data_IF_131987580331
#
_entry.id   IF_131987580331
#
_cell.length_a   1.000
_cell.length_b   1.000
_cell.length_c   1.000
_cell.angle_alpha   90.00
_cell.angle_beta   90.00
_cell.angle_gamma   90.00
#
_symmetry.space_group_name_H-M   'P 1'
#
loop_
_entity.id
_entity.type
_entity.pdbx_description
1 polymer ?
#
# COMPACT_ATOMS: atom_id res chain seq x y z
N UNK A 1 -3.17 24.35 31.91
CA UNK A 1 -4.73 23.82 31.56
C UNK A 1 -4.88 23.27 30.50
N UNK A 2 -5.19 21.92 30.53
CA UNK A 2 -5.25 20.75 29.28
C UNK A 2 -6.94 21.14 28.96
N UNK A 3 -7.11 21.77 27.70
CA UNK A 3 -8.29 21.69 27.13
C UNK A 3 -8.59 20.41 26.70
N UNK A 4 -9.74 20.02 27.49
CA UNK A 4 -10.60 18.98 27.21
C UNK A 4 -10.70 18.64 25.32
N UNK A 5 -10.21 17.69 25.14
CA UNK A 5 -10.34 17.21 23.58
C UNK A 5 -11.78 16.46 23.78
N UNK A 6 -12.56 17.04 22.42
CA UNK A 6 -14.54 16.37 22.59
C UNK A 6 -14.12 14.97 22.49
N UNK A 7 -14.93 14.00 23.63
CA UNK A 7 -15.41 13.02 23.58
C UNK A 7 -15.17 12.25 21.59
N UNK A 8 -14.14 11.73 22.04
CA UNK A 8 -14.01 11.24 20.92
C UNK A 8 -14.98 9.90 20.44
N UNK A 9 -15.83 9.75 19.72
CA UNK A 9 -15.93 8.63 19.02
C UNK A 9 -15.43 7.54 18.46
N UNK A 10 -14.05 7.45 18.52
CA UNK A 10 -13.56 6.60 18.44
C UNK A 10 -13.49 5.23 19.30
N UNK A 11 -13.92 5.26 20.44
CA UNK A 11 -14.87 4.58 21.39
C UNK A 11 -16.03 3.28 20.73
N UNK A 12 -16.28 3.27 19.28
CA UNK A 12 -17.14 2.59 18.65
C UNK A 12 -16.23 1.94 17.86
N UNK A 13 -16.01 0.82 17.32
CA UNK A 13 -15.31 -0.30 16.71
C UNK A 13 -15.79 0.14 15.26
N UNK A 14 -15.18 1.12 14.23
CA UNK A 14 -15.78 1.24 12.98
C UNK A 14 -14.57 0.42 11.98
N UNK A 15 -14.75 0.20 10.83
CA UNK A 15 -13.98 -0.58 9.70
C UNK A 15 -13.16 0.72 9.67
N UNK A 16 -12.20 0.59 9.70
CA UNK A 16 -11.07 1.44 8.86
C UNK A 16 -10.57 0.80 7.60
N UNK A 17 -10.31 2.14 6.51
CA UNK A 17 -10.20 1.79 5.47
C UNK A 17 -9.38 2.52 4.92
N UNK A 18 -7.64 2.15 4.33
CA UNK A 18 -6.95 3.55 3.70
C UNK A 18 -6.89 3.32 1.93
N UNK A 19 -7.19 4.04 1.63
CA UNK A 19 -7.21 4.84 0.54
C UNK A 19 -6.28 4.97 -0.21
N UNK A 20 -5.42 4.68 -0.98
CA UNK A 20 -3.85 5.34 -1.72
C UNK A 20 -4.92 5.97 -2.80
N UNK A 21 -4.21 7.34 -2.67
CA UNK A 21 -5.08 8.33 -3.91
C UNK A 21 -4.02 9.04 -4.46
N UNK A 22 -3.68 8.48 -5.95
CA UNK A 22 -2.63 9.01 -6.88
C UNK A 22 -2.90 10.34 -7.54
N UNK A 23 -1.88 11.13 -7.38
CA UNK A 23 -2.02 12.80 -7.73
C UNK A 23 -0.54 13.20 -8.68
N UNK A 24 -0.29 13.80 -9.86
CA UNK A 24 0.65 14.35 -10.25
C UNK A 24 2.00 13.34 -9.83
N UNK A 25 1.79 12.15 -9.81
CA UNK A 25 2.97 11.23 -9.70
C UNK A 25 3.29 11.43 -8.43
N UNK A 26 2.62 11.35 -7.27
CA UNK A 26 2.42 11.63 -5.73
C UNK A 26 0.88 10.33 -5.39
N UNK A 27 1.85 9.21 -4.16
CA UNK A 27 0.40 9.09 -3.80
C UNK A 27 0.26 9.43 -2.14
N UNK A 28 -1.18 9.76 -2.07
CA UNK A 28 -1.82 10.16 -0.90
C UNK A 28 -2.52 9.25 0.13
N UNK A 29 -1.93 8.98 1.22
CA UNK A 29 -2.86 8.17 1.73
C UNK A 29 -4.27 9.31 2.12
N UNK A 30 -5.49 8.73 1.94
CA UNK A 30 -6.61 8.96 2.72
C UNK A 30 -7.25 7.65 3.95
N UNK A 31 -7.43 8.22 4.84
CA UNK A 31 -8.03 7.00 5.39
C UNK A 31 -9.35 7.95 6.11
N UNK A 32 -10.09 6.12 6.10
CA UNK A 32 -11.88 6.16 6.91
C UNK A 32 -12.09 5.33 7.56
N UNK A 33 -13.04 5.74 8.89
CA UNK A 33 -13.05 5.15 9.55
C UNK A 33 -14.86 4.69 9.33
N UNK A 34 -15.58 4.11 9.26
CA UNK A 34 -16.90 4.07 9.06
C UNK A 34 -17.58 2.79 9.68
N UNK A 35 -18.93 2.70 9.88
CA UNK A 35 -19.96 1.55 9.84
C UNK A 35 -20.61 0.78 8.71
N UNK A 36 -20.03 1.44 7.59
CA UNK A 36 -20.31 0.68 6.00
C UNK A 36 -18.64 0.18 5.46
N UNK A 37 -18.82 -0.43 4.30
CA UNK A 37 -17.94 -1.22 3.94
C UNK A 37 -17.42 0.25 2.40
N UNK A 38 -15.72 0.24 2.14
CA UNK A 38 -15.97 1.24 1.42
C UNK A 38 -14.64 0.31 0.14
N UNK A 39 -15.74 0.09 -0.86
CA UNK A 39 -15.20 -0.77 -2.01
C UNK A 39 -14.24 -0.73 -2.99
N UNK A 40 -14.53 0.80 -3.35
CA UNK A 40 -13.61 1.17 -4.34
C UNK A 40 -13.30 2.81 -4.11
N UNK A 41 -12.33 3.06 -4.29
CA UNK A 41 -12.57 4.31 -5.06
C UNK A 41 -11.66 4.91 -5.93
N UNK A 42 -12.04 6.29 -6.65
CA UNK A 42 -11.60 7.24 -7.99
C UNK A 42 -10.97 8.45 -7.49
N UNK A 43 -10.19 8.66 -8.35
CA UNK A 43 -9.52 10.25 -8.00
C UNK A 43 -9.47 11.23 -9.38
N UNK A 44 -9.94 11.95 -9.55
CA UNK A 44 -9.98 12.62 -10.99
C UNK A 44 -9.24 14.29 -10.60
N UNK A 45 -8.07 13.88 -11.31
CA UNK A 45 -7.35 15.53 -10.66
C UNK A 45 -7.63 16.96 -11.46
N UNK A 46 -8.11 16.42 -12.80
CA UNK A 46 -8.86 17.57 -13.20
C UNK A 46 -9.85 18.05 -12.96
N UNK A 47 -10.70 17.06 -12.13
CA UNK A 47 -11.79 17.77 -12.01
C UNK A 47 -12.28 18.08 -10.27
N UNK A 48 -10.86 17.38 -9.53
CA UNK A 48 -10.48 17.90 -7.99
C UNK A 48 -11.43 16.84 -7.40
N UNK A 49 -11.47 16.17 -8.13
CA UNK A 49 -12.84 15.07 -7.21
C UNK A 49 -11.81 13.90 -6.54
N UNK A 50 -12.48 13.26 -5.39
CA UNK A 50 -12.31 11.71 -5.18
C UNK A 50 -13.47 11.45 -4.63
N UNK A 51 -13.89 10.56 -5.22
CA UNK A 51 -15.31 9.53 -5.39
C UNK A 51 -15.06 8.27 -4.24
N UNK A 52 -15.80 8.30 -3.30
CA UNK A 52 -15.90 6.57 -2.94
C UNK A 52 -17.30 6.13 -3.29
N UNK A 53 -16.50 4.64 -3.42
CA UNK A 53 -17.86 3.60 -3.73
C UNK A 53 -17.99 2.64 -2.10
N UNK A 54 -19.28 2.97 -1.87
CA UNK A 54 -19.82 2.20 -0.25
C UNK A 54 -20.42 1.61 -0.62
N UNK A 55 -20.83 0.14 0.42
CA UNK A 55 -21.64 -0.68 0.56
C UNK A 55 -22.00 -0.80 2.35
N UNK A 56 -23.47 -0.28 2.10
CA UNK A 56 -24.14 -0.30 3.38
C UNK A 56 -24.98 -1.07 3.75
N UNK A 57 -24.58 -2.23 4.52
CA UNK A 57 -25.76 -3.31 5.42
C UNK A 57 -26.67 -2.83 6.26
N UNK A 58 -26.67 -1.65 6.62
CA UNK A 58 -27.57 -1.11 7.25
C UNK A 58 -28.43 0.72 6.81
N UNK A 59 -29.60 0.78 7.44
CA UNK A 59 -29.93 2.21 6.60
C UNK A 59 -29.37 3.25 7.59
N UNK A 60 -28.88 3.40 8.49
CA UNK A 60 -28.08 4.86 8.83
C UNK A 60 -26.75 4.56 9.09
N UNK A 61 -26.02 5.29 8.00
CA UNK A 61 -24.37 5.36 7.79
C UNK A 61 -24.08 6.21 8.71
N UNK A 62 -22.86 5.84 9.33
CA UNK A 62 -21.98 6.71 9.80
C UNK A 62 -20.26 6.64 9.43
N UNK A 63 -19.37 7.66 9.38
CA UNK A 63 -18.24 7.74 8.52
C UNK A 63 -17.65 8.94 8.87
N UNK A 64 -15.99 8.34 9.09
CA UNK A 64 -14.92 9.38 9.31
C UNK A 64 -14.29 9.60 8.02
N UNK A 65 -13.76 11.10 7.21
CA UNK A 65 -12.70 10.41 5.99
C UNK A 65 -11.88 11.60 6.48
N UNK A 66 -10.35 11.25 6.59
CA UNK A 66 -9.44 12.13 6.25
C UNK A 66 -8.40 12.47 5.21
N UNK A 67 -8.82 13.44 4.77
CA UNK A 67 -7.99 14.11 2.65
C UNK A 67 -6.80 14.66 3.52
N UNK A 68 -5.69 14.40 2.78
CA UNK A 68 -4.67 14.97 3.32
C UNK A 68 -4.92 16.73 2.28
N UNK A 69 -4.80 17.98 3.03
CA UNK A 69 -4.89 19.25 2.23
C UNK A 69 -4.20 19.17 0.90
N UNK A 70 -2.92 18.59 0.79
CA UNK A 70 -1.81 18.04 -0.28
C UNK A 70 -2.37 17.55 -1.41
N UNK A 71 -3.49 16.97 -0.73
CA UNK A 71 -4.38 16.10 -1.83
C UNK A 71 -5.07 16.94 -2.47
N UNK A 72 -6.21 17.37 -1.53
CA UNK A 72 -7.24 17.69 -2.20
C UNK A 72 -7.66 19.08 -0.99
N UNK A 73 -7.82 20.11 -1.13
CA UNK A 73 -7.84 21.28 -0.33
C UNK A 73 -8.94 22.26 -0.51
N UNK A 74 -9.14 23.42 -0.04
CA UNK A 74 -9.68 24.69 -0.18
C UNK A 74 -11.02 24.24 0.31
N UNK A 75 -12.48 24.71 -0.51
CA UNK A 75 -13.87 24.53 -0.70
C UNK A 75 -14.51 23.49 -0.77
N UNK A 76 -14.85 22.71 0.06
CA UNK A 76 -15.52 21.29 -0.54
C UNK A 76 -16.77 20.85 -0.73
N UNK A 77 -17.18 20.91 -1.94
CA UNK A 77 -18.80 20.56 -2.46
C UNK A 77 -18.84 18.36 -2.44
N UNK A 78 -20.35 18.27 -1.37
CA UNK A 78 -20.32 16.70 -1.62
C UNK A 78 -21.51 16.03 -2.32
N UNK A 79 -21.44 15.05 -2.82
CA UNK A 79 -22.55 14.42 -3.24
C UNK A 79 -22.69 13.23 -2.87
N UNK A 80 -24.12 12.87 -2.82
CA UNK A 80 -24.20 11.31 -2.49
C UNK A 80 -25.36 11.13 -3.64
N UNK A 81 -25.03 9.96 -4.44
CA UNK A 81 -25.57 9.30 -5.37
C UNK A 81 -26.22 10.34 -6.32
N UNK A 82 -25.41 11.30 -6.69
CA UNK A 82 -25.52 12.65 -7.27
C UNK A 82 -26.38 13.66 -6.77
N UNK A 83 -26.74 13.59 -6.10
CA UNK A 83 -27.97 14.88 -4.82
C UNK A 83 -26.58 15.24 -4.14
N UNK A 84 -27.36 16.86 -3.94
CA UNK A 84 -26.39 17.01 -2.99
C UNK A 84 -25.87 17.33 -1.86
N UNK A 85 -24.84 16.91 -0.80
CA UNK A 85 -24.68 16.29 0.83
C UNK A 85 -23.96 17.27 1.13
N UNK A 86 -24.15 17.49 2.27
CA UNK A 86 -23.52 18.52 3.41
C UNK A 86 -23.05 18.15 4.65
N UNK A 87 -22.02 17.29 4.57
CA UNK A 87 -21.58 16.63 5.61
C UNK A 87 -20.68 17.99 6.34
N UNK A 88 -20.43 17.51 8.03
CA UNK A 88 -19.43 18.24 9.26
C UNK A 88 -18.11 18.34 8.33
N UNK A 89 -17.51 19.53 8.23
CA UNK A 89 -15.98 19.38 7.82
C UNK A 89 -14.92 20.26 8.91
N UNK A 90 -14.20 19.64 9.61
CA UNK A 90 -12.90 20.49 10.02
C UNK A 90 -11.91 19.94 9.55
N UNK A 91 -10.91 21.14 9.37
CA UNK A 91 -10.12 21.22 8.41
C UNK A 91 -8.52 21.98 9.39
N UNK A 92 -7.62 21.41 9.16
CA UNK A 92 -6.11 22.04 9.77
C UNK A 92 -5.40 22.29 8.51
N UNK A 93 -3.74 22.37 8.83
CA UNK A 93 -2.95 22.99 7.96
C UNK A 93 -2.50 21.74 7.19
N UNK A 94 -2.90 20.58 7.62
CA UNK A 94 -2.89 19.42 7.05
C UNK A 94 -3.69 18.68 6.44
N UNK A 95 -5.03 18.46 7.10
CA UNK A 95 -5.40 17.31 7.30
C UNK A 95 -6.83 18.27 6.51
N UNK A 96 -7.57 17.42 6.15
CA UNK A 96 -9.60 17.79 6.10
C UNK A 96 -10.18 16.11 6.93
N UNK A 97 -10.88 16.90 8.16
CA UNK A 97 -11.21 15.76 8.78
C UNK A 97 -13.36 15.59 8.55
N UNK A 98 -13.66 14.97 7.23
CA UNK A 98 -14.61 14.72 7.10
C UNK A 98 -15.70 13.65 7.72
N UNK A 99 -16.88 14.23 8.43
CA UNK A 99 -17.70 13.30 9.17
C UNK A 99 -19.29 13.22 8.45
N UNK A 100 -19.16 11.81 7.65
CA UNK A 100 -20.37 11.32 6.72
C UNK A 100 -21.05 11.06 8.17
N UNK A 101 -22.70 11.17 7.49
CA UNK A 101 -23.83 10.91 8.11
C UNK A 101 -25.33 11.06 7.36
N UNK A 102 -25.75 9.39 6.76
CA UNK A 102 -26.40 9.58 5.78
C UNK A 102 -27.22 8.36 5.83
N UNK A 103 -28.39 7.98 4.99
CA UNK A 103 -29.51 7.03 5.33
C UNK A 103 -29.43 6.03 3.80
N UNK A 104 -29.39 5.31 3.92
CA UNK A 104 -29.60 3.99 2.76
C UNK A 104 -28.65 2.85 2.69
N UNK A 105 -29.42 1.52 2.31
CA UNK A 105 -28.85 0.21 2.08
C UNK A 105 -28.15 0.39 0.85
N UNK A 106 -27.00 -0.47 0.77
CA UNK A 106 -26.46 -1.25 -1.03
C UNK A 106 -25.62 -0.25 -1.38
N UNK A 107 -25.43 -0.55 -2.60
CA UNK A 107 -24.34 0.42 -2.49
C UNK A 107 -24.33 2.36 -3.11
N UNK A 108 -23.69 2.85 -2.30
CA UNK A 108 -23.73 4.09 -2.45
C UNK A 108 -22.58 5.17 -3.18
N UNK A 109 -23.02 6.13 -3.62
CA UNK A 109 -21.52 6.81 -4.24
C UNK A 109 -21.02 7.99 -3.71
N UNK A 110 -20.00 8.12 -3.13
CA UNK A 110 -19.89 9.65 -2.22
C UNK A 110 -18.87 10.50 -3.20
N UNK A 111 -19.34 12.10 -3.32
CA UNK A 111 -17.98 12.41 -4.44
C UNK A 111 -17.52 13.54 -3.36
N UNK A 112 -16.33 13.73 -3.32
CA UNK A 112 -15.73 14.44 -2.58
C UNK A 112 -15.16 15.81 -3.21
N UNK A 113 -15.60 17.34 -3.75
CA UNK A 113 -14.96 18.07 -4.69
C UNK A 113 -14.33 19.22 -3.74
N UNK A 114 -13.00 18.99 -4.00
CA UNK A 114 -12.15 20.32 -3.45
C UNK A 114 -12.03 21.61 -5.06
N UNK A 115 -11.78 22.70 -4.04
CA UNK A 115 -11.49 23.57 -4.88
C UNK A 115 -10.05 23.80 -5.69
N UNK A 116 -9.00 23.35 -4.30
CA UNK A 116 -7.72 22.96 -4.92
C UNK A 116 -7.15 22.18 -4.67
N UNK A 117 -5.92 21.24 -5.39
CA UNK A 117 -5.20 20.39 -5.54
C UNK A 117 -3.80 20.05 -5.78
N UNK A 118 -3.18 19.68 -4.96
CA UNK A 118 -1.97 19.18 -4.96
C UNK A 118 -1.21 20.86 -4.76
N UNK A 119 -1.56 20.81 -3.30
CA UNK A 119 -0.79 22.49 -2.77
C UNK A 119 0.56 21.49 -2.25
N UNK A 120 1.81 22.11 -3.19
CA UNK A 120 3.31 22.59 -2.48
C UNK A 120 3.95 21.19 -3.01
N UNK A 121 3.57 20.73 -3.81
CA UNK A 121 4.50 19.48 -4.68
C UNK A 121 4.62 19.59 -6.06
N UNK A 122 5.89 19.91 -6.51
CA UNK A 122 6.49 20.18 -7.98
C UNK A 122 6.42 19.02 -8.68
N UNK A 123 5.65 19.42 -9.80
CA UNK A 123 4.92 18.52 -10.76
C UNK A 123 6.64 17.64 -11.51
N UNK A 124 6.99 16.40 -11.25
CA UNK A 124 7.51 15.66 -11.92
C UNK A 124 7.14 15.10 -13.16
N UNK A 125 7.52 15.68 -14.19
CA UNK A 125 7.01 15.57 -15.79
C UNK A 125 7.51 14.89 -16.43
N UNK A 126 7.40 13.31 -15.57
CA UNK A 126 8.02 12.16 -16.50
C UNK A 126 6.69 10.98 -16.72
N UNK A 127 6.43 10.88 -17.85
CA UNK A 127 5.36 10.21 -18.76
C UNK A 127 5.02 8.45 -17.52
N UNK A 128 4.80 7.78 -16.60
CA UNK A 128 5.25 6.60 -16.58
C UNK A 128 4.31 5.99 -17.49
N UNK A 129 4.23 4.89 -18.23
CA UNK A 129 3.23 4.25 -19.05
C UNK A 129 2.25 3.60 -17.83
N UNK A 130 0.99 3.67 -18.13
CA UNK A 130 0.18 3.43 -17.17
C UNK A 130 -0.08 1.79 -17.28
N UNK A 131 -0.16 0.97 -16.64
CA UNK A 131 -0.50 -0.35 -16.57
C UNK A 131 -1.62 -0.89 -15.17
N UNK A 132 -3.02 -0.27 -15.77
CA UNK A 132 -4.06 -0.73 -15.13
C UNK A 132 -3.95 -1.95 -14.33
N UNK A 133 -3.32 -2.09 -13.70
CA UNK A 133 -3.32 -3.42 -12.35
C UNK A 133 -3.61 -3.09 -10.64
N UNK A 134 -4.61 -2.93 -10.44
CA UNK A 134 -5.05 -2.84 -8.90
C UNK A 134 -4.10 -3.68 -8.09
N UNK A 135 -3.64 -2.84 -6.94
CA UNK A 135 -2.83 -3.40 -5.61
C UNK A 135 -1.26 -3.78 -5.82
N UNK A 136 -0.49 -3.01 -6.28
CA UNK A 136 0.48 -3.62 -7.30
C UNK A 136 1.70 -3.25 -6.51
N UNK A 137 2.40 -2.25 -5.79
CA UNK A 137 3.66 -1.52 -5.42
C UNK A 137 4.38 -2.31 -4.27
N UNK A 138 3.75 -2.81 -3.02
CA UNK A 138 3.76 -2.92 -1.83
C UNK A 138 5.18 -4.71 -1.50
N UNK A 139 5.80 -4.59 -0.54
CA UNK A 139 6.45 -5.91 -0.51
C UNK A 139 5.53 -6.62 0.51
N UNK A 140 4.36 -6.76 0.72
CA UNK A 140 3.16 -7.24 1.04
C UNK A 140 3.33 -8.62 2.11
N UNK A 141 3.86 -9.51 1.89
CA UNK A 141 4.29 -10.55 2.85
C UNK A 141 5.28 -10.09 3.98
N UNK A 142 6.55 -9.63 3.06
CA UNK A 142 7.72 -8.79 4.18
C UNK A 142 7.30 -7.80 4.87
N UNK A 143 6.14 -6.71 4.52
CA UNK A 143 5.10 -6.18 5.51
C UNK A 143 4.67 -6.75 6.83
N UNK A 144 3.59 -7.88 6.34
CA UNK A 144 3.07 -8.77 7.63
C UNK A 144 3.92 -9.94 8.08
N UNK A 145 5.34 -10.16 7.84
CA UNK A 145 6.24 -10.78 8.64
C UNK A 145 6.94 -10.13 9.41
N UNK A 146 7.11 -8.78 8.82
CA UNK A 146 8.16 -7.70 9.87
C UNK A 146 7.31 -6.84 10.55
N UNK A 147 5.72 -6.70 10.40
CA UNK A 147 4.62 -5.96 11.06
C UNK A 147 4.43 -4.45 11.00
N UNK A 148 5.29 -3.76 9.59
CA UNK A 148 5.21 -2.48 9.37
C UNK A 148 6.15 -2.25 8.00
N UNK A 149 5.34 -1.79 7.15
CA UNK A 149 5.78 -1.31 5.48
C UNK A 149 7.30 -0.41 5.91
N UNK A 150 7.42 0.18 7.07
CA UNK A 150 8.78 1.28 7.74
C UNK A 150 9.40 0.15 8.27
N UNK A 151 9.19 -0.94 8.20
CA UNK A 151 10.86 -2.01 8.96
C UNK A 151 11.64 -2.00 8.18
N UNK A 152 12.74 -2.02 9.05
CA UNK A 152 14.12 -2.01 7.94
C UNK A 152 14.43 -3.08 7.34
N UNK A 153 13.66 -4.37 7.06
CA UNK A 153 13.82 -5.25 6.30
C UNK A 153 12.97 -5.33 4.94
N UNK A 154 11.97 -4.31 5.04
CA UNK A 154 11.19 -4.28 4.12
C UNK A 154 11.65 -2.59 2.99
N UNK A 155 12.04 -1.86 4.05
CA UNK A 155 12.95 -0.79 3.68
C UNK A 155 14.15 -1.22 2.89
N UNK A 156 14.73 -2.21 3.03
CA UNK A 156 15.63 -2.51 2.51
C UNK A 156 15.52 -3.35 1.23
N UNK A 157 14.29 -4.22 0.88
CA UNK A 157 14.17 -4.45 -0.16
C UNK A 157 13.41 -3.22 -1.26
N UNK A 158 12.79 -2.57 -1.20
CA UNK A 158 12.23 -1.63 -1.42
C UNK A 158 13.94 -0.75 -2.34
N UNK A 159 14.69 -0.07 -0.95
CA UNK A 159 15.65 0.49 -1.42
C UNK A 159 16.63 -0.40 -2.73
N UNK A 160 16.59 -1.97 -3.09
CA UNK A 160 17.46 -2.88 -3.74
C UNK A 160 16.74 -2.71 -5.02
N UNK A 161 15.26 -2.57 -5.07
CA UNK A 161 14.22 -2.89 -5.94
C UNK A 161 14.61 -1.10 -6.92
N UNK A 162 14.30 -0.44 -6.34
CA UNK A 162 14.39 1.02 -6.51
C UNK A 162 15.59 1.64 -7.08
N UNK A 163 16.83 1.45 -6.46
CA UNK A 163 18.26 1.98 -6.43
C UNK A 163 19.54 1.03 -7.28
N UNK A 164 18.74 -0.27 -7.14
CA UNK A 164 19.64 -0.99 -8.03
C UNK A 164 18.80 -2.05 -9.35
N UNK A 165 17.77 -2.84 -8.88
CA UNK A 165 16.96 -3.35 -10.01
C UNK A 165 16.59 -2.26 -11.00
N UNK A 166 15.66 -1.14 -10.41
CA UNK A 166 15.17 -0.63 -11.40
C UNK A 166 16.08 0.33 -12.34
N UNK A 167 17.05 0.49 -11.81
CA UNK A 167 17.90 1.37 -12.79
C UNK A 167 18.95 0.07 -13.92
N UNK A 168 18.33 -1.21 -14.12
CA UNK A 168 18.81 -1.73 -15.00
C UNK A 168 17.58 -2.03 -16.11
N UNK A 169 17.68 -2.23 -17.42
CA UNK A 169 16.43 -2.87 -18.22
C UNK A 169 16.81 -4.25 -17.98
N UNK A 170 17.59 -4.79 -17.41
CA UNK A 170 17.49 -6.07 -17.35
C UNK A 170 16.52 -6.73 -15.75
N UNK A 171 16.93 -5.73 -15.02
CA UNK A 171 16.18 -5.43 -13.39
C UNK A 171 14.54 -5.23 -13.50
N UNK A 172 14.28 -3.96 -15.01
CA UNK A 172 12.88 -4.12 -14.63
C UNK A 172 12.03 -4.77 -15.08
N UNK A 173 12.70 -5.62 -16.24
CA UNK A 173 11.71 -7.13 -17.00
C UNK A 173 11.63 -7.95 -16.01
N UNK A 174 12.84 -8.33 -15.15
CA UNK A 174 12.56 -9.33 -13.90
C UNK A 174 11.64 -8.41 -13.13
N UNK A 175 11.80 -7.46 -12.37
CA UNK A 175 10.46 -7.28 -11.58
C UNK A 175 9.26 -7.19 -11.98
N UNK A 176 8.69 -6.51 -13.52
CA UNK A 176 7.58 -6.90 -13.69
C UNK A 176 7.21 -8.07 -13.61
N UNK A 177 8.18 -9.23 -14.33
CA UNK A 177 7.69 -10.55 -14.35
C UNK A 177 7.42 -11.26 -13.11
N UNK A 178 8.64 -10.60 -12.10
CA UNK A 178 8.17 -10.96 -10.70
C UNK A 178 6.70 -10.65 -10.19
N UNK A 179 6.73 -9.37 -9.98
CA UNK A 179 5.38 -8.62 -9.55
C UNK A 179 3.83 -9.45 -10.38
N UNK A 180 3.99 -9.56 -11.23
CA UNK A 180 2.66 -10.27 -11.62
C UNK A 180 2.23 -11.43 -11.08
N UNK A 181 3.63 -12.86 -10.52
CA UNK A 181 3.63 -13.73 -9.94
C UNK A 181 3.36 -13.58 -8.49
N UNK A 182 4.58 -12.77 -7.65
CA UNK A 182 3.92 -12.19 -6.66
C UNK A 182 3.05 -11.88 -6.01
N UNK A 183 1.58 -10.23 -6.85
CA UNK A 183 1.17 -10.11 -6.29
C UNK A 183 -0.41 -10.90 -6.93
N UNK A 184 -0.39 -12.19 -7.79
CA UNK A 184 -1.41 -13.24 -7.49
C UNK A 184 -1.47 -13.69 -6.48
N UNK A 185 -0.49 -14.53 -5.60
CA UNK A 185 -0.88 -14.88 -4.01
C UNK A 185 -0.49 -14.07 -2.71
N UNK A 186 0.50 -13.05 -3.22
CA UNK A 186 0.45 -12.80 -2.11
C UNK A 186 0.01 -11.83 -0.77
N UNK A 187 -1.52 -11.26 -1.50
CA UNK A 187 -1.98 -10.73 -0.62
C UNK A 187 -2.94 -11.77 0.25
N UNK A 188 -3.51 -13.29 -0.17
CA UNK A 188 -3.45 -14.29 0.39
C UNK A 188 -3.06 -14.92 1.88
N UNK A 189 -1.45 -14.73 1.60
CA UNK A 189 -0.65 -15.50 2.25
C UNK A 189 -0.20 -13.93 3.23
N UNK A 190 -0.24 -13.12 3.41
CA UNK A 190 -0.09 -11.64 4.09
C UNK A 190 -1.47 -11.63 5.15
N UNK A 191 -2.32 -11.78 4.60
CA UNK A 191 -3.91 -11.82 5.53
C UNK A 191 -3.80 -13.10 6.59
N UNK A 192 -3.17 -14.21 5.82
CA UNK A 192 -2.75 -15.36 6.73
C UNK A 192 -1.63 -14.98 7.95
N UNK A 193 -0.52 -14.50 7.56
CA UNK A 193 0.45 -14.00 8.25
C UNK A 193 -0.32 -13.12 9.72
N UNK A 194 -1.41 -12.54 8.94
CA UNK A 194 -1.44 -11.66 10.23
C UNK A 194 -3.03 -12.10 11.29
N UNK A 195 -3.78 -13.77 10.73
CA UNK A 195 -4.47 -14.21 11.63
C UNK A 195 -3.43 -15.20 12.40
N UNK A 196 -2.13 -15.49 12.21
CA UNK A 196 -1.84 -16.83 12.63
C UNK A 196 0.08 -16.31 12.97
N UNK A 197 0.32 -15.97 14.02
CA UNK A 197 1.79 -15.79 14.79
C UNK A 197 2.59 -16.70 14.29
N UNK A 198 1.75 -18.23 14.60
CA UNK A 198 3.22 -19.25 14.10
C UNK A 198 3.28 -19.46 12.64
N UNK A 199 2.21 -19.14 11.90
CA UNK A 199 2.63 -19.02 10.38
C UNK A 199 3.78 -17.83 9.95
N UNK A 200 3.13 -16.94 10.60
CA UNK A 200 3.63 -15.58 10.66
C UNK A 200 5.72 -15.79 10.87
N UNK A 201 5.81 -16.62 11.91
CA UNK A 201 7.14 -16.69 12.53
C UNK A 201 7.51 -17.95 11.39
N UNK A 202 7.02 -18.69 11.24
CA UNK A 202 7.50 -19.84 9.88
C UNK A 202 7.79 -19.40 8.45
N UNK A 203 6.98 -17.67 8.31
CA UNK A 203 7.38 -17.06 7.01
C UNK A 203 9.06 -16.62 7.06
N UNK A 204 8.65 -15.69 8.55
CA UNK A 204 9.99 -15.05 8.85
C UNK A 204 11.30 -15.72 9.03
N UNK A 205 11.35 -16.88 9.30
CA UNK A 205 12.08 -18.05 9.35
C UNK A 205 12.86 -18.65 7.88
N UNK A 206 11.71 -18.61 7.00
CA UNK A 206 11.54 -18.78 5.08
C UNK A 206 12.32 -17.56 4.92
N UNK A 207 12.11 -16.56 4.88
CA UNK A 207 12.48 -15.48 4.08
C UNK A 207 13.85 -14.77 4.75
N UNK A 208 14.34 -14.38 6.03
CA UNK A 208 15.07 -13.71 6.98
C UNK A 208 16.26 -14.33 5.36
N UNK A 209 16.50 -15.28 5.53
CA UNK A 209 17.99 -15.89 4.40
C UNK A 209 17.78 -15.46 3.04
N UNK A 210 16.74 -15.56 2.52
CA UNK A 210 16.65 -14.25 1.47
C UNK A 210 16.82 -13.30 1.19
N UNK A 211 15.87 -12.67 2.33
CA UNK A 211 16.44 -10.76 2.69
C UNK A 211 17.67 -10.92 2.62
N UNK A 212 18.80 -11.96 3.57
CA UNK A 212 19.92 -11.26 3.81
C UNK A 212 20.79 -12.06 2.98
N UNK A 213 20.68 -12.54 1.72
CA UNK A 213 21.32 -12.99 0.35
C UNK A 213 21.56 -11.82 -0.48
N UNK A 214 20.05 -10.92 -0.16
CA UNK A 214 19.87 -10.08 -0.96
C UNK A 214 20.94 -8.78 -1.03
N UNK A 215 21.12 -8.74 0.59
CA UNK A 215 22.37 -7.49 0.68
C UNK A 215 23.22 -7.70 0.13
N UNK A 216 23.79 -8.81 -0.97
CA UNK A 216 25.33 -8.76 -1.52
C UNK A 216 24.86 -7.93 -2.47
N UNK A 217 23.60 -7.59 -3.20
CA UNK A 217 23.53 -6.00 -4.22
C UNK A 217 23.98 -5.52 -3.73
N UNK A 218 23.89 -5.05 -2.27
CA UNK A 218 24.90 -3.54 -2.06
C UNK A 218 25.78 -3.39 -2.35
N UNK A 219 26.45 -4.26 -2.00
CA UNK A 219 28.25 -3.97 -2.16
C UNK A 219 28.81 -4.50 -3.67
N UNK A 220 27.90 -5.52 -4.91
CA UNK A 220 28.27 -5.58 -6.38
C UNK A 220 27.95 -4.05 -6.65
N UNK A 221 28.83 -4.04 -7.91
CA UNK A 221 28.74 -3.09 -9.09
C UNK A 221 28.13 -3.87 -9.79
N UNK A 222 27.35 -2.92 -10.42
CA UNK A 222 25.98 -3.68 -11.50
C UNK A 222 26.11 -2.39 -12.68
N UNK A 223 27.25 -1.88 -13.08
CA UNK A 223 27.47 -0.95 -14.14
C UNK A 223 26.85 -1.56 -15.13
N UNK A 224 26.74 -2.58 -15.70
CA UNK A 224 26.16 -3.15 -16.99
C UNK A 224 25.30 -3.99 -16.53
N UNK A 225 24.25 -4.74 -17.47
CA UNK A 225 22.94 -5.95 -17.60
C UNK A 225 24.18 -6.79 -17.47
N UNK A 226 25.21 -7.48 -17.95
CA UNK A 226 25.82 -8.34 -17.58
C UNK A 226 25.93 -8.74 -16.43
N UNK A 227 26.61 -7.89 -15.96
CA UNK A 227 27.12 -7.75 -14.25
C UNK A 227 25.73 -7.80 -13.43
N UNK A 228 24.60 -7.50 -13.88
CA UNK A 228 23.64 -7.29 -13.37
C UNK A 228 22.46 -8.73 -13.16
N UNK A 229 22.53 -9.20 -14.49
CA UNK A 229 22.04 -11.03 -14.45
C UNK A 229 22.95 -11.71 -14.17
N UNK A 230 24.61 -11.85 -14.10
CA UNK A 230 24.99 -12.33 -13.17
C UNK A 230 25.05 -12.40 -11.58
N UNK A 231 25.20 -11.68 -11.17
CA UNK A 231 25.02 -11.21 -9.49
C UNK A 231 23.43 -12.15 -9.13
N UNK A 232 22.55 -11.49 -10.40
CA UNK A 232 21.12 -12.05 -10.12
C UNK A 232 21.00 -13.38 -10.18
N UNK A 233 21.86 -14.21 -11.00
CA UNK A 233 22.22 -15.62 -10.97
C UNK A 233 22.45 -16.34 -9.90
N UNK A 234 23.57 -15.76 -9.73
CA UNK A 234 24.00 -16.19 -8.44
C UNK A 234 23.36 -16.16 -6.92
N UNK A 235 23.13 -14.63 -7.02
CA UNK A 235 21.63 -14.57 -5.61
C UNK A 235 20.95 -15.73 -5.90
N UNK A 236 20.14 -15.85 -7.00
CA UNK A 236 18.78 -16.95 -6.95
C UNK A 236 19.29 -18.82 -6.98
N UNK A 237 20.85 -18.55 -7.54
CA UNK A 237 21.48 -19.62 -7.24
C UNK A 237 21.58 -20.38 -5.81
N UNK A 238 22.21 -19.70 -4.92
CA UNK A 238 22.94 -19.56 -3.74
C UNK A 238 21.12 -19.66 -3.11
N UNK A 239 20.16 -19.21 -3.09
CA UNK A 239 18.55 -19.13 -2.27
C UNK A 239 18.58 -20.57 -2.72
N UNK A 240 18.38 -21.24 -4.20
CA UNK A 240 17.91 -22.60 -4.26
C UNK A 240 19.09 -23.35 -3.28
N UNK A 241 20.14 -23.34 -3.55
CA UNK A 241 21.45 -24.17 -2.44
C UNK A 241 21.00 -24.09 -1.26
N UNK A 242 20.44 -22.81 -0.74
CA UNK A 242 20.06 -22.54 0.75
C UNK A 242 19.02 -23.64 1.02
N UNK A 243 17.69 -23.15 0.14
CA UNK A 243 16.39 -23.84 0.35
C UNK A 243 15.96 -25.35 0.53
N UNK A 244 16.76 -26.08 -1.10
CA UNK A 244 16.87 -27.63 -1.27
C UNK A 244 17.93 -28.29 -0.55
N UNK A 245 19.32 -27.99 -1.28
CA UNK A 245 20.04 -28.63 -1.28
C UNK A 245 20.71 -28.98 -0.08
N UNK A 246 20.87 -27.67 1.07
CA UNK A 246 21.34 -27.89 2.44
C UNK A 246 20.69 -28.89 3.31
N UNK A 247 19.09 -28.67 3.59
CA UNK A 247 18.51 -29.59 3.68
C UNK A 247 18.28 -30.97 3.40
N UNK A 248 18.54 -31.54 1.97
CA UNK A 248 18.55 -32.42 1.65
C UNK A 248 20.19 -33.06 2.01
N UNK A 249 21.27 -32.35 2.03
CA UNK A 249 22.58 -32.98 2.42
C UNK A 249 22.32 -33.30 4.23
N UNK A 250 21.51 -32.43 4.77
CA UNK A 250 21.05 -32.71 6.67
C UNK A 250 20.60 -34.09 6.35
N UNK A 251 19.58 -34.19 6.00
CA UNK A 251 18.89 -34.99 5.43
C UNK A 251 19.54 -36.67 5.62
N UNK A 252 20.21 -36.55 4.42
CA UNK A 252 21.20 -37.74 3.91
C UNK A 252 22.19 -38.36 4.91
N UNK A 253 22.60 -36.72 5.74
CA UNK A 253 23.57 -37.36 6.49
C UNK A 253 22.82 -37.94 8.14
N UNK A 254 21.56 -37.51 8.04
CA UNK A 254 21.50 -37.68 9.24
C UNK A 254 20.49 -39.56 8.96
N UNK A 255 20.33 -39.86 8.06
CA UNK A 255 20.01 -41.24 7.70
C UNK A 255 20.80 -42.47 7.26
N UNK A 256 22.29 -41.71 7.83
CA UNK A 256 23.16 -42.49 7.53
C UNK A 256 24.48 -42.44 9.08
#
# INVERSE_FOLDING_TARGET
MTPAFGQLLSDKTGLVTRLDVESGGHTFEVETVSNFDVVDHEFNKNEKRLTLFVNSGIENNLGEVIVPQTLLSGNFAFFLNDEPYNPKIKSNDKISFITLNFTGIGNNKIDIIGTETLQGVEENSYPTPIDDTKNGGGCLIATATYGTELAPQVQHLREIRDQKLMQTDSGKYFINSFNHVYYSFSPLISDYERENSFFKESVRILITPLLSSLMILNYASMDNDVETIGVGIGIITLNVGMYFVAPAILITRLKK
#
